data_IF_711732370192
#
_entry.id   IF_711732370192
#
_cell.length_a   1.000
_cell.length_b   1.000
_cell.length_c   1.000
_cell.angle_alpha   90.00
_cell.angle_beta   90.00
_cell.angle_gamma   90.00
#
_symmetry.space_group_name_H-M   'P 1'
#
loop_
_entity.id
_entity.type
_entity.pdbx_description
1 polymer ?
#
# COMPACT_ATOMS: atom_id res chain seq x y z
N UNK A 1 -24.98 11.66 -19.43
CA UNK A 1 -24.63 12.77 -20.09
C UNK A 1 -24.85 13.85 -18.89
N UNK A 2 -23.63 14.40 -18.29
CA UNK A 2 -23.50 15.51 -16.98
C UNK A 2 -22.51 16.11 -17.27
N UNK A 3 -22.40 17.53 -16.94
CA UNK A 3 -21.87 18.64 -17.74
C UNK A 3 -20.47 18.91 -17.36
N UNK A 4 -19.99 19.53 -18.43
CA UNK A 4 -18.57 19.99 -18.76
C UNK A 4 -17.78 21.21 -17.57
N UNK A 5 -17.63 21.60 -16.38
CA UNK A 5 -17.32 23.11 -16.14
C UNK A 5 -15.92 23.28 -16.53
N UNK A 6 -15.60 23.92 -17.42
CA UNK A 6 -15.15 24.89 -17.91
C UNK A 6 -14.90 26.17 -17.15
N UNK A 7 -13.50 26.69 -16.40
CA UNK A 7 -13.13 27.64 -15.76
C UNK A 7 -11.99 27.99 -15.79
N UNK A 8 -11.76 28.99 -16.85
CA UNK A 8 -10.20 30.00 -17.12
C UNK A 8 -9.53 30.26 -15.88
N UNK A 9 -8.26 29.71 -15.60
CA UNK A 9 -7.39 30.77 -14.57
C UNK A 9 -6.06 30.72 -14.89
N UNK A 10 -5.75 31.73 -15.48
CA UNK A 10 -4.51 32.06 -15.73
C UNK A 10 -3.27 32.21 -14.02
N UNK A 11 -2.59 31.82 -14.65
CA UNK A 11 -0.93 31.94 -13.08
C UNK A 11 -1.61 31.58 -12.15
N UNK A 12 -1.06 30.16 -11.71
CA UNK A 12 -0.98 29.40 -10.28
C UNK A 12 -1.19 28.30 -10.44
N UNK A 13 -0.17 27.69 -9.88
CA UNK A 13 -0.34 25.75 -9.35
C UNK A 13 -2.09 25.43 -9.36
N UNK A 14 -2.42 24.62 -10.58
CA UNK A 14 -3.74 24.69 -9.27
C UNK A 14 -3.68 23.34 -8.10
N UNK A 15 -4.31 23.82 -7.44
CA UNK A 15 -4.55 22.60 -6.33
C UNK A 15 -5.44 21.68 -6.83
N UNK A 16 -4.68 20.34 -5.85
CA UNK A 16 -5.18 18.78 -5.60
C UNK A 16 -6.25 18.43 -6.68
N UNK A 17 -5.97 17.32 -6.81
CA UNK A 17 -7.11 15.99 -7.82
C UNK A 17 -6.11 14.95 -7.05
N UNK A 18 -7.36 14.04 -6.63
CA UNK A 18 -7.18 12.80 -6.08
C UNK A 18 -6.31 12.14 -6.37
N UNK A 19 -6.10 10.58 -5.61
CA UNK A 19 -5.39 9.97 -5.81
C UNK A 19 -5.85 9.20 -6.21
N UNK A 20 -5.10 8.32 -7.67
CA UNK A 20 -6.01 7.37 -8.35
C UNK A 20 -5.33 5.89 -7.40
N UNK A 21 -6.45 5.27 -6.28
CA UNK A 21 -6.25 3.95 -5.65
C UNK A 21 -6.47 2.81 -7.06
N UNK A 22 -5.31 2.35 -7.08
CA UNK A 22 -5.90 0.71 -7.85
C UNK A 22 -6.01 -0.15 -6.91
N UNK A 23 -7.09 -0.91 -6.70
CA UNK A 23 -7.52 -2.12 -6.05
C UNK A 23 -7.46 -3.26 -7.08
N UNK A 24 -6.49 -3.93 -6.83
CA UNK A 24 -6.66 -5.35 -7.53
C UNK A 24 -7.25 -6.27 -6.54
N UNK A 25 -8.22 -6.74 -6.80
CA UNK A 25 -8.87 -7.67 -6.06
C UNK A 25 -8.97 -9.29 -6.49
N UNK A 26 -8.67 -10.00 -6.24
CA UNK A 26 -8.25 -11.78 -6.42
C UNK A 26 -9.60 -11.96 -6.37
N UNK A 27 -10.93 -12.87 -7.49
CA UNK A 27 -11.73 -13.21 -7.24
C UNK A 27 -11.24 -14.90 -6.88
N UNK A 28 -11.73 -15.10 -6.00
CA UNK A 28 -12.11 -16.46 -5.61
C UNK A 28 -13.12 -16.84 -5.37
N UNK A 29 -13.56 -17.52 -6.99
CA UNK A 29 -15.12 -18.11 -6.98
C UNK A 29 -15.20 -19.52 -6.23
N UNK A 30 -15.98 -18.99 -5.29
CA UNK A 30 -16.80 -20.57 -4.22
C UNK A 30 -17.90 -20.13 -3.54
N UNK A 31 -18.80 -20.61 -4.68
CA UNK A 31 -20.26 -21.00 -4.77
C UNK A 31 -21.14 -21.05 -3.89
N UNK A 32 -21.82 -20.32 -3.13
CA UNK A 32 -22.86 -20.23 -2.00
C UNK A 32 -24.43 -20.60 -2.68
N UNK A 33 -24.12 -22.17 -1.93
CA UNK A 33 -25.59 -23.26 -1.63
C UNK A 33 -26.57 -22.27 -0.60
N UNK A 34 -27.43 -21.80 -0.30
CA UNK A 34 -28.61 -21.71 0.33
C UNK A 34 -29.16 -23.17 1.32
N UNK A 35 -28.79 -23.28 2.30
CA UNK A 35 -29.25 -24.23 3.05
C UNK A 35 -30.01 -22.98 4.33
N UNK A 36 -31.18 -23.11 4.19
CA UNK A 36 -31.80 -22.29 5.33
C UNK A 36 -32.51 -23.16 6.52
N UNK A 37 -32.25 -23.19 7.92
CA UNK A 37 -32.16 -23.82 9.26
C UNK A 37 -31.91 -22.95 10.14
N UNK A 38 -33.06 -22.75 10.93
CA UNK A 38 -33.33 -21.85 12.17
C UNK A 38 -33.35 -22.88 12.97
N UNK A 39 -32.44 -22.86 14.20
CA UNK A 39 -32.59 -23.72 15.32
C UNK A 39 -31.94 -22.32 16.73
N UNK A 40 -32.57 -21.78 17.47
CA UNK A 40 -32.48 -20.78 18.92
C UNK A 40 -31.58 -21.21 19.65
N UNK A 41 -30.69 -20.51 19.76
CA UNK A 41 -29.48 -20.44 21.13
C UNK A 41 -28.92 -19.26 21.29
N UNK A 42 -29.50 -18.36 22.23
CA UNK A 42 -28.74 -17.45 22.98
C UNK A 42 -27.78 -16.51 22.01
N UNK A 43 -28.38 -15.48 21.38
CA UNK A 43 -27.15 -14.79 20.31
C UNK A 43 -27.69 -13.49 21.28
N UNK A 44 -25.77 -13.33 21.90
CA UNK A 44 -25.32 -12.43 22.10
C UNK A 44 -25.30 -11.37 20.96
N UNK A 45 -26.31 -10.75 20.30
CA UNK A 45 -26.16 -9.91 18.87
C UNK A 45 -24.86 -8.89 19.12
N UNK A 46 -23.82 -9.52 18.49
CA UNK A 46 -22.80 -8.86 18.19
C UNK A 46 -23.54 -7.29 16.99
N UNK A 47 -24.09 -6.31 17.28
CA UNK A 47 -24.19 -5.92 16.37
C UNK A 47 -23.02 -5.55 14.64
N UNK A 48 -23.65 -6.37 13.67
CA UNK A 48 -22.93 -6.72 12.24
C UNK A 48 -22.56 -4.85 11.91
N UNK A 49 -20.94 -4.91 11.83
CA UNK A 49 -20.12 -3.70 11.67
C UNK A 49 -20.87 -3.34 10.22
N UNK A 50 -20.38 -1.60 9.76
CA UNK A 50 -20.43 -1.59 8.14
C UNK A 50 -19.77 -2.58 7.19
N UNK A 51 -20.16 -2.41 6.48
CA UNK A 51 -19.88 -3.53 5.33
C UNK A 51 -17.98 -3.26 4.93
N UNK A 52 -17.39 -2.19 5.16
CA UNK A 52 -16.20 -1.71 5.95
C UNK A 52 -15.23 -2.56 6.88
N UNK A 53 -16.20 -2.32 7.88
CA UNK A 53 -15.81 -2.86 9.07
C UNK A 53 -15.72 -4.69 9.11
N UNK A 54 -16.80 -5.21 8.56
CA UNK A 54 -16.87 -6.62 8.14
C UNK A 54 -16.06 -6.88 7.16
N UNK A 55 -15.54 -6.65 5.92
CA UNK A 55 -13.74 -6.79 4.99
C UNK A 55 -12.80 -6.65 5.87
N UNK A 56 -12.31 -5.97 6.85
CA UNK A 56 -11.15 -5.97 7.46
C UNK A 56 -10.94 -6.22 9.26
N UNK A 57 -12.33 -7.11 9.09
CA UNK A 57 -12.69 -8.01 10.44
C UNK A 57 -11.95 -9.09 10.36
N UNK A 58 -11.20 -9.40 11.19
CA UNK A 58 -9.97 -10.34 11.68
C UNK A 58 -9.07 -10.70 10.57
N UNK A 59 -8.62 -9.65 9.94
CA UNK A 59 -7.65 -9.90 9.00
C UNK A 59 -6.00 -9.02 9.27
N UNK A 60 -5.09 -9.58 8.69
CA UNK A 60 -4.17 -9.46 8.78
C UNK A 60 -3.51 -8.56 7.64
N UNK A 61 -3.07 -7.06 7.91
CA UNK A 61 -2.92 -6.19 6.89
C UNK A 61 -1.33 -6.30 6.81
N UNK A 62 -0.61 -6.06 5.30
CA UNK A 62 0.39 -5.62 4.92
C UNK A 62 0.60 -4.59 4.61
N UNK A 63 1.47 -3.02 4.92
CA UNK A 63 1.33 -1.66 4.69
C UNK A 63 2.79 -2.09 4.37
N UNK A 64 2.95 -1.04 3.07
CA UNK A 64 4.68 -0.13 2.74
C UNK A 64 3.96 0.82 2.97
N UNK A 65 4.99 1.89 3.13
CA UNK A 65 4.54 3.34 2.77
C UNK A 65 4.61 4.45 4.30
N UNK A 66 5.07 3.65 5.26
CA UNK A 66 4.70 4.20 6.95
C UNK A 66 5.18 5.04 7.24
N UNK A 67 6.06 5.71 6.65
CA UNK A 67 7.21 6.75 6.96
C UNK A 67 6.42 8.19 6.02
N UNK A 68 5.98 7.94 4.88
CA UNK A 68 4.78 8.70 4.59
C UNK A 68 3.87 9.40 4.98
N UNK A 69 3.09 10.94 4.54
CA UNK A 69 1.97 10.98 5.58
C UNK A 69 0.85 10.12 4.97
N UNK A 70 0.71 9.65 4.23
CA UNK A 70 -0.23 9.05 4.02
C UNK A 70 -1.00 7.59 4.81
N UNK A 71 0.57 6.73 4.74
CA UNK A 71 0.46 5.75 5.70
C UNK A 71 0.29 5.65 6.91
N UNK A 72 0.47 6.75 7.65
CA UNK A 72 0.69 6.76 9.19
C UNK A 72 -0.89 7.13 9.47
N UNK A 73 -1.37 7.81 8.38
CA UNK A 73 -2.68 8.54 8.74
C UNK A 73 -3.52 7.39 7.90
N UNK A 74 -3.33 6.32 6.93
CA UNK A 74 -4.13 4.92 6.71
C UNK A 74 -4.43 4.24 8.03
N UNK A 75 -2.85 3.98 8.52
CA UNK A 75 -2.68 3.02 9.85
C UNK A 75 -3.65 3.57 10.92
N UNK A 76 -3.27 5.01 11.24
CA UNK A 76 -4.59 5.50 12.48
C UNK A 76 -5.82 5.00 11.88
N UNK A 77 -6.38 5.45 10.71
CA UNK A 77 -7.78 5.17 10.22
C UNK A 77 -8.24 4.06 10.18
N UNK A 78 -7.27 2.93 9.83
CA UNK A 78 -7.70 1.33 9.79
C UNK A 78 -8.28 1.15 11.45
N UNK A 79 -7.32 1.48 12.21
CA UNK A 79 -7.02 0.97 13.74
C UNK A 79 -8.34 1.74 14.46
N UNK A 80 -8.63 2.82 13.85
CA UNK A 80 -9.78 3.77 14.48
C UNK A 80 -10.96 3.20 14.41
N UNK A 81 -11.52 3.10 12.98
CA UNK A 81 -12.50 2.49 12.47
C UNK A 81 -12.93 1.05 12.17
N UNK A 82 -11.58 0.43 12.56
CA UNK A 82 -11.69 -1.13 11.83
C UNK A 82 -11.10 -2.04 13.13
N UNK A 83 -11.97 -1.92 14.33
CA UNK A 83 -11.36 -2.04 15.57
C UNK A 83 -11.25 -3.94 15.71
N UNK A 84 -11.50 -4.21 14.38
CA UNK A 84 -11.72 -5.87 14.71
C UNK A 84 -10.20 -6.61 13.75
N UNK A 85 -9.80 -6.05 13.38
CA UNK A 85 -8.78 -5.54 12.39
C UNK A 85 -7.70 -7.10 13.71
N UNK A 86 -6.88 -7.80 12.85
CA UNK A 86 -6.21 -8.22 13.88
C UNK A 86 -4.11 -8.22 13.88
N UNK A 87 -3.56 -7.84 13.09
CA UNK A 87 -2.44 -7.36 12.97
C UNK A 87 -2.07 -6.30 11.95
N UNK A 88 -1.32 -5.19 11.87
CA UNK A 88 -0.88 -4.49 10.95
C UNK A 88 0.68 -4.76 10.70
N UNK A 89 1.08 -5.47 9.91
CA UNK A 89 2.47 -5.94 9.67
C UNK A 89 2.78 -4.67 8.48
N UNK A 90 4.26 -4.00 9.18
CA UNK A 90 4.48 -2.65 8.64
C UNK A 90 5.82 -2.66 8.60
N UNK A 91 6.06 -2.54 6.93
CA UNK A 91 7.36 -2.95 6.40
C UNK A 91 8.71 -1.66 6.67
N UNK A 92 9.73 -1.70 7.58
CA UNK A 92 10.20 -0.72 7.50
C UNK A 92 11.89 -0.65 7.04
N UNK A 93 12.16 0.17 6.49
CA UNK A 93 13.70 0.06 6.29
C UNK A 93 14.88 0.17 7.33
N UNK A 94 16.06 -1.31 7.66
CA UNK A 94 16.55 -0.92 8.71
C UNK A 94 17.59 0.42 8.67
N UNK A 95 17.55 0.86 9.83
CA UNK A 95 18.49 1.15 9.88
C UNK A 95 19.64 1.47 11.54
N UNK A 96 21.24 1.75 10.75
CA UNK A 96 22.32 1.34 11.79
C UNK A 96 21.66 1.65 13.66
N UNK A 97 21.09 2.72 13.48
CA UNK A 97 21.00 3.63 14.08
C UNK A 97 19.69 3.71 15.53
N UNK A 98 18.34 2.54 15.34
CA UNK A 98 17.57 2.09 15.68
C UNK A 98 16.59 0.92 15.05
N UNK A 99 16.04 0.09 16.45
CA UNK A 99 15.49 -0.89 16.55
C UNK A 99 13.90 -0.90 15.75
N UNK A 100 13.61 -1.58 15.13
CA UNK A 100 12.45 -1.66 14.83
C UNK A 100 11.30 -1.44 15.87
N UNK A 101 11.14 -1.67 17.69
CA UNK A 101 10.42 -1.55 17.81
C UNK A 101 11.25 0.70 18.67
N UNK A 102 12.28 0.61 18.55
CA UNK A 102 12.19 2.05 18.37
C UNK A 102 11.52 2.88 17.68
N UNK A 103 11.75 2.45 16.54
CA UNK A 103 11.13 3.05 15.10
C UNK A 103 9.12 3.20 15.53
N UNK A 104 8.87 1.98 15.94
CA UNK A 104 7.45 1.65 16.31
C UNK A 104 6.66 2.77 17.25
N UNK A 105 7.77 2.68 18.40
CA UNK A 105 7.66 4.25 19.45
C UNK A 105 7.80 5.12 18.52
N UNK A 106 8.36 5.75 17.55
CA UNK A 106 8.39 7.09 17.13
C UNK A 106 7.06 7.27 15.98
N UNK A 107 6.43 6.06 15.45
CA UNK A 107 5.29 6.20 14.94
C UNK A 107 3.93 6.66 15.61
N UNK A 108 4.00 5.74 17.07
CA UNK A 108 3.04 6.26 17.96
C UNK A 108 3.11 7.06 18.72
N UNK A 109 4.39 8.12 18.19
CA UNK A 109 4.43 9.37 19.28
C UNK A 109 3.84 10.80 18.47
N UNK A 110 3.44 9.79 16.75
CA UNK A 110 3.16 11.34 16.51
C UNK A 110 1.49 11.80 16.61
N UNK A 111 1.41 12.96 16.99
CA UNK A 111 -0.11 13.32 16.74
C UNK A 111 -1.43 13.00 16.26
N UNK A 112 -0.97 12.35 14.86
CA UNK A 112 -2.11 11.53 14.13
C UNK A 112 -2.53 10.53 14.90
N UNK A 113 -1.68 9.81 15.98
CA UNK A 113 -2.40 8.80 16.90
C UNK A 113 -3.07 9.64 17.80
N UNK A 114 -3.43 10.80 18.40
CA UNK A 114 -3.45 11.44 19.66
C UNK A 114 -5.18 10.74 20.06
N UNK A 115 -6.00 10.70 18.89
CA UNK A 115 -7.28 10.37 18.92
C UNK A 115 -7.29 8.67 19.53
N UNK A 116 -6.26 7.90 18.99
CA UNK A 116 -6.47 6.75 18.92
C UNK A 116 -5.84 6.20 20.41
N UNK A 117 -4.53 7.11 21.19
CA UNK A 117 -3.88 6.84 21.93
C UNK A 117 -4.87 7.11 23.09
N UNK A 118 -6.03 7.93 22.74
CA UNK A 118 -6.93 8.08 23.94
C UNK A 118 -8.28 7.35 24.12
N UNK A 119 -8.68 6.77 22.52
CA UNK A 119 -9.88 6.06 22.93
C UNK A 119 -9.45 4.54 22.65
N UNK A 120 -8.35 3.96 22.35
CA UNK A 120 -7.85 2.27 22.03
C UNK A 120 -6.32 2.41 22.59
N UNK A 121 -5.76 2.71 23.97
CA UNK A 121 -4.38 2.92 24.43
C UNK A 121 -3.27 1.74 23.97
N UNK A 122 -4.29 0.12 23.83
CA UNK A 122 -3.83 -1.23 23.37
C UNK A 122 -3.13 -0.92 21.85
N UNK A 123 -3.85 -0.46 20.63
CA UNK A 123 -3.80 -0.03 19.45
C UNK A 123 -1.92 -0.90 18.81
N UNK A 124 -1.43 -0.58 19.50
CA UNK A 124 -0.17 -0.55 19.56
C UNK A 124 0.66 -2.03 19.12
N UNK A 125 -0.76 -3.31 20.17
CA UNK A 125 -0.51 -4.47 20.27
C UNK A 125 -0.53 -5.05 18.75
N UNK A 126 -1.03 -4.39 17.94
CA UNK A 126 -1.59 -4.80 16.42
C UNK A 126 -0.61 -4.49 15.29
N UNK A 127 0.30 -2.95 15.75
CA UNK A 127 1.38 -3.33 15.34
C UNK A 127 2.68 -4.18 15.19
N UNK A 128 3.03 -4.88 13.83
CA UNK A 128 4.03 -5.48 14.10
C UNK A 128 5.17 -4.80 12.95
N UNK A 129 6.48 -4.51 13.12
CA UNK A 129 7.07 -3.76 12.56
C UNK A 129 8.35 -5.06 12.20
N UNK A 130 8.07 -4.97 10.73
CA UNK A 130 8.49 -6.24 9.68
C UNK A 130 10.21 -5.32 8.84
N UNK A 131 11.70 -5.57 9.49
CA UNK A 131 12.85 -5.14 8.66
C UNK A 131 12.72 -5.64 7.43
N UNK A 132 12.69 -4.48 6.12
CA UNK A 132 12.79 -5.00 4.93
C UNK A 132 12.42 -4.02 3.75
N UNK A 133 13.32 -3.41 3.11
CA UNK A 133 13.56 -3.08 1.73
C UNK A 133 12.74 -3.00 0.60
N UNK A 134 11.64 -2.48 0.07
CA UNK A 134 10.68 -2.96 -0.86
C UNK A 134 11.95 -2.98 -2.77
N UNK A 135 13.21 -2.22 -2.38
CA UNK A 135 13.80 -2.32 -3.78
C UNK A 135 14.85 -3.63 -3.61
N UNK A 136 14.74 -3.93 -2.99
CA UNK A 136 15.64 -5.72 -2.71
C UNK A 136 14.73 -6.85 -2.77
N UNK A 137 15.29 -7.76 -3.78
CA UNK A 137 14.84 -8.86 -3.95
C UNK A 137 13.81 -9.61 -2.77
N UNK A 138 13.12 -10.06 -2.56
CA UNK A 138 12.16 -10.64 -1.47
C UNK A 138 11.55 -9.47 -0.47
N UNK A 139 11.67 -8.14 -0.80
CA UNK A 139 11.44 -7.24 -0.16
C UNK A 139 12.84 -7.03 0.65
N UNK A 140 13.66 -7.59 0.80
CA UNK A 140 14.99 -7.98 1.87
C UNK A 140 14.33 -7.94 3.29
N UNK A 141 13.60 -9.20 3.31
CA UNK A 141 12.91 -9.82 4.35
C UNK A 141 13.75 -11.20 4.79
N UNK A 142 13.42 -11.47 6.09
CA UNK A 142 14.21 -12.53 6.50
C UNK A 142 13.51 -13.72 6.12
N UNK A 143 13.99 -15.35 5.53
CA UNK A 143 13.25 -16.11 5.09
C UNK A 143 12.32 -16.12 6.58
N UNK A 144 11.92 -16.31 7.42
CA UNK A 144 10.96 -15.95 8.50
C UNK A 144 9.89 -15.48 8.53
N UNK A 145 10.07 -13.97 8.15
CA UNK A 145 9.70 -13.08 7.86
C UNK A 145 8.81 -12.71 6.59
N UNK A 146 9.56 -13.34 5.43
CA UNK A 146 8.72 -14.08 4.19
C UNK A 146 7.43 -14.81 4.61
N UNK A 147 8.15 -15.79 4.89
CA UNK A 147 7.07 -16.90 5.59
C UNK A 147 6.30 -16.96 6.34
N UNK A 148 6.17 -16.02 7.37
CA UNK A 148 5.07 -15.31 8.18
C UNK A 148 4.13 -14.72 7.18
N UNK A 149 4.85 -13.80 6.92
CA UNK A 149 3.65 -12.91 5.52
C UNK A 149 2.98 -13.75 4.76
N UNK A 150 3.42 -14.75 4.05
CA UNK A 150 2.84 -15.68 3.03
C UNK A 150 1.55 -16.13 3.96
N UNK A 151 2.02 -16.73 4.62
CA UNK A 151 0.72 -17.39 5.78
C UNK A 151 -0.37 -16.78 6.23
N UNK A 152 -0.43 -15.44 6.84
CA UNK A 152 -0.55 -14.66 7.88
C UNK A 152 -1.71 -13.75 7.07
N UNK A 153 -0.94 -12.56 6.14
CA UNK A 153 -1.23 -11.65 5.55
C UNK A 153 -2.87 -12.16 4.48
N UNK A 154 -3.93 -10.66 4.42
CA UNK A 154 -4.85 -11.12 3.35
C UNK A 154 -4.89 -9.66 2.78
N UNK A 155 -4.58 -8.95 3.22
CA UNK A 155 -4.48 -7.77 2.53
C UNK A 155 -3.16 -6.60 2.80
N UNK A 156 -2.74 -6.40 1.04
CA UNK A 156 -1.97 -5.88 1.16
C UNK A 156 -2.10 -4.71 0.57
N UNK A 157 -1.52 -3.59 1.54
CA UNK A 157 -1.27 -2.32 1.01
C UNK A 157 -0.59 -1.31 0.83
N UNK A 158 0.09 -0.84 -0.38
CA UNK A 158 1.13 -0.89 -1.39
C UNK A 158 1.20 0.62 -1.23
N UNK A 159 2.11 1.94 -0.56
CA UNK A 159 2.06 3.02 -0.52
C UNK A 159 3.26 3.76 -0.43
N UNK A 160 4.37 2.65 -0.66
CA UNK A 160 5.91 3.03 -0.74
C UNK A 160 6.38 3.13 -2.36
N UNK A 161 6.52 4.69 -2.22
CA UNK A 161 6.70 4.98 -3.70
C UNK A 161 8.09 5.90 -3.37
N UNK A 162 9.07 6.32 -4.35
CA UNK A 162 9.84 7.49 -4.37
C UNK A 162 8.74 8.39 -5.30
N UNK A 163 8.53 9.61 -4.64
CA UNK A 163 7.16 10.92 -5.32
C UNK A 163 8.02 11.98 -5.83
N UNK A 164 9.43 12.25 -5.51
CA UNK A 164 10.10 13.51 -6.23
C UNK A 164 10.42 13.08 -7.58
N UNK A 165 9.95 14.10 -7.95
CA UNK A 165 9.84 14.76 -9.89
C UNK A 165 11.30 14.75 -10.13
N UNK A 166 12.30 15.06 -9.41
CA UNK A 166 13.48 14.98 -9.46
C UNK A 166 14.79 13.89 -8.70
N UNK A 167 13.80 12.69 -8.66
CA UNK A 167 14.74 11.93 -8.30
C UNK A 167 15.73 11.06 -9.76
N UNK A 168 16.72 10.70 -9.43
CA UNK A 168 17.36 9.98 -10.27
C UNK A 168 16.58 9.07 -10.73
N UNK A 169 16.69 8.17 -12.01
CA UNK A 169 15.69 7.47 -12.60
C UNK A 169 16.25 6.38 -12.31
N UNK A 170 17.68 5.57 -12.02
CA UNK A 170 18.61 4.75 -11.42
C UNK A 170 17.87 4.26 -9.97
N UNK A 171 17.62 5.20 -9.36
CA UNK A 171 16.88 5.31 -7.43
C UNK A 171 14.71 5.04 -7.85
N UNK A 172 14.71 5.62 -8.98
CA UNK A 172 13.34 5.57 -8.71
C UNK A 172 12.44 4.11 -9.40
N UNK A 173 13.55 3.92 -10.67
CA UNK A 173 12.79 2.40 -11.00
C UNK A 173 12.48 1.25 -10.27
N UNK A 174 13.77 1.09 -9.76
CA UNK A 174 13.99 -0.25 -8.63
C UNK A 174 13.17 -0.15 -7.77
N UNK A 175 13.18 0.94 -7.15
CA UNK A 175 11.48 1.29 -5.48
C UNK A 175 10.53 1.21 -6.39
N UNK A 176 9.96 2.00 -7.01
CA UNK A 176 8.52 2.02 -7.60
C UNK A 176 8.31 1.06 -8.91
N UNK A 177 8.95 0.31 -9.75
CA UNK A 177 9.02 -0.94 -10.84
C UNK A 177 9.09 -1.84 -9.90
N UNK A 178 10.52 -1.97 -9.74
CA UNK A 178 11.19 -3.42 -8.82
C UNK A 178 10.34 -3.28 -7.73
N UNK A 179 10.06 -2.49 -6.76
CA UNK A 179 9.76 -2.87 -5.47
C UNK A 179 8.21 -3.28 -5.41
N UNK A 180 7.38 -2.76 -6.42
CA UNK A 180 5.75 -3.11 -7.25
C UNK A 180 5.84 -4.48 -7.60
N UNK A 181 6.98 -4.85 -8.11
CA UNK A 181 6.98 -6.34 -8.62
C UNK A 181 7.27 -7.29 -7.38
N UNK A 182 7.89 -6.86 -6.41
CA UNK A 182 8.29 -8.00 -5.46
C UNK A 182 6.57 -7.55 -4.43
N UNK A 183 6.46 -6.32 -4.79
CA UNK A 183 5.33 -6.50 -3.76
C UNK A 183 4.02 -7.45 -4.39
N UNK A 184 3.87 -7.59 -5.76
CA UNK A 184 3.01 -8.33 -6.37
C UNK A 184 3.38 -9.85 -6.21
N UNK A 185 4.55 -10.24 -6.40
CA UNK A 185 4.95 -11.68 -6.00
C UNK A 185 4.57 -12.00 -4.83
N UNK A 186 5.29 -11.15 -3.81
CA UNK A 186 4.97 -11.25 -2.44
C UNK A 186 3.20 -11.91 -2.30
N UNK A 187 2.19 -11.21 -2.48
CA UNK A 187 1.13 -11.15 -3.05
C UNK A 187 0.32 -12.07 -3.67
N UNK A 188 0.71 -12.98 -4.65
CA UNK A 188 1.07 -13.91 -5.18
C UNK A 188 1.20 -15.38 -4.78
N UNK A 189 2.38 -15.18 -3.61
CA UNK A 189 2.71 -16.22 -2.75
C UNK A 189 2.00 -16.41 -1.22
N UNK A 190 1.13 -15.23 -0.89
CA UNK A 190 0.34 -15.43 0.08
C UNK A 190 -0.92 -16.65 -0.10
N UNK A 191 -1.14 -17.13 0.75
CA UNK A 191 -1.93 -18.22 0.92
C UNK A 191 -3.63 -17.70 0.78
N UNK A 192 -4.04 -16.81 1.71
CA UNK A 192 -5.08 -16.02 2.08
C UNK A 192 -5.33 -14.80 1.64
N UNK A 193 -4.61 -14.27 0.38
CA UNK A 193 -4.70 -13.07 0.10
C UNK A 193 -6.14 -12.86 -0.82
N UNK A 194 -6.86 -11.69 -0.13
CA UNK A 194 -8.21 -10.96 -0.63
C UNK A 194 -7.87 -9.76 -1.23
N UNK A 195 -6.87 -8.74 -1.18
CA UNK A 195 -6.80 -7.86 -1.77
C UNK A 195 -5.42 -7.08 -1.58
N UNK A 196 -4.91 -6.40 -3.16
CA UNK A 196 -4.27 -6.04 -2.99
C UNK A 196 -4.33 -4.33 -3.52
N UNK A 197 -4.12 -3.62 -2.46
CA UNK A 197 -4.31 -2.38 -3.08
C UNK A 197 -2.89 -1.00 -3.68
N UNK A 198 -2.68 -0.87 -4.07
CA UNK A 198 -1.89 0.45 -4.81
C UNK A 198 -2.03 2.05 -4.89
N UNK A 199 -1.34 2.67 -4.40
CA UNK A 199 -1.33 3.88 -4.28
C UNK A 199 -0.38 4.22 -5.31
N UNK A 200 -1.53 4.71 -6.54
CA UNK A 200 -0.99 5.64 -7.67
C UNK A 200 -1.00 6.90 -7.64
N UNK A 201 -0.46 7.82 -8.61
CA UNK A 201 -0.55 8.79 -8.63
C UNK A 201 -1.13 9.56 -9.95
N UNK A 202 -2.01 11.06 -9.94
CA UNK A 202 -2.99 11.34 -11.41
C UNK A 202 -1.54 11.71 -12.19
N UNK A 203 -0.13 11.55 -11.65
CA UNK A 203 0.98 11.90 -12.65
C UNK A 203 1.41 11.05 -13.31
N UNK A 204 0.98 9.75 -13.64
CA UNK A 204 1.17 8.33 -13.80
C UNK A 204 1.46 8.69 -15.60
N UNK A 205 0.29 9.16 -15.91
CA UNK A 205 0.37 9.53 -17.50
C UNK A 205 0.54 10.99 -17.91
N UNK A 206 0.89 11.86 -16.99
CA UNK A 206 1.01 13.20 -17.75
C UNK A 206 1.71 13.27 -18.75
N UNK A 207 2.44 12.50 -19.75
CA UNK A 207 2.98 12.73 -20.95
C UNK A 207 1.51 12.79 -21.72
N UNK A 208 0.30 12.52 -21.68
CA UNK A 208 -0.96 12.40 -22.10
C UNK A 208 -1.60 13.77 -21.72
N UNK A 209 -2.31 14.44 -22.98
CA UNK A 209 -3.02 15.18 -22.54
C UNK A 209 -4.97 14.85 -22.52
N UNK A 210 -5.30 13.84 -22.68
CA UNK A 210 -6.12 13.33 -22.22
C UNK A 210 -6.06 11.64 -21.31
N UNK A 211 -6.67 11.82 -20.16
CA UNK A 211 -6.13 10.78 -19.11
C UNK A 211 -7.74 9.70 -19.04
N UNK A 212 -8.14 8.65 -19.65
CA UNK A 212 -9.00 7.84 -19.75
C UNK A 212 -8.59 7.00 -18.24
N UNK A 213 -9.79 6.15 -17.40
CA UNK A 213 -9.80 5.09 -16.37
C UNK A 213 -9.70 3.87 -17.16
N UNK A 214 -8.95 3.46 -17.64
CA UNK A 214 -7.88 2.20 -18.66
C UNK A 214 -6.73 2.17 -17.94
N UNK A 215 -6.27 0.59 -18.30
CA UNK A 215 -5.02 0.43 -18.69
C UNK A 215 -4.17 1.06 -19.45
N UNK A 216 -3.35 1.68 -19.17
CA UNK A 216 -2.15 2.24 -20.41
C UNK A 216 -1.19 1.16 -20.82
N UNK A 217 -1.06 0.11 -21.92
CA UNK A 217 -0.12 -0.38 -22.53
C UNK A 217 1.71 0.20 -22.69
N UNK A 218 2.22 -0.18 -21.81
CA UNK A 218 3.63 0.06 -21.32
C UNK A 218 4.47 0.70 -22.70
N UNK A 219 5.18 1.58 -22.97
CA UNK A 219 6.53 1.77 -24.16
C UNK A 219 7.12 0.50 -23.84
N UNK A 220 7.61 0.24 -22.59
CA UNK A 220 8.11 -1.04 -22.38
C UNK A 220 8.00 -2.27 -21.04
N UNK A 221 8.51 -3.58 -21.19
CA UNK A 221 7.81 -4.02 -20.11
C UNK A 221 8.85 -4.15 -18.63
N UNK A 222 8.41 -4.53 -17.39
CA UNK A 222 9.29 -3.90 -16.34
C UNK A 222 10.86 -4.93 -16.26
N UNK A 223 10.53 -6.05 -17.04
CA UNK A 223 12.28 -6.50 -16.84
C UNK A 223 12.82 -5.79 -17.90
N UNK A 224 12.26 -5.44 -19.38
CA UNK A 224 13.05 -5.08 -20.52
C UNK A 224 13.55 -3.15 -19.61
N UNK A 225 12.60 -2.61 -18.87
CA UNK A 225 13.46 -1.04 -18.16
C UNK A 225 14.27 -1.55 -17.41
N UNK A 226 14.33 -2.67 -16.43
CA UNK A 226 14.86 -2.57 -14.96
C UNK A 226 16.66 -3.32 -15.66
N UNK A 227 16.17 -4.13 -16.37
CA UNK A 227 17.81 -4.72 -17.57
C UNK A 227 18.24 -3.48 -17.89
N UNK A 228 17.51 -2.98 -18.86
CA UNK A 228 18.14 -1.58 -19.86
C UNK A 228 18.62 -0.49 -18.65
N UNK A 229 18.46 -0.51 -17.52
CA UNK A 229 19.26 0.65 -16.73
C UNK A 229 19.97 -0.40 -16.07
N UNK A 230 20.52 -1.41 -15.78
CA UNK A 230 21.58 -2.21 -15.55
C UNK A 230 22.52 -2.21 -15.97
N UNK A 231 22.41 -2.28 -17.82
CA UNK A 231 23.31 -2.17 -18.67
C UNK A 231 23.72 -0.67 -18.86
N UNK A 232 22.96 0.18 -18.73
CA UNK A 232 23.12 2.03 -19.13
C UNK A 232 24.82 2.31 -18.18
N UNK A 233 25.62 2.55 -18.66
CA UNK A 233 26.99 3.45 -18.14
C UNK A 233 26.16 4.67 -17.31
N UNK A 234 26.48 5.50 -15.87
CA UNK A 234 26.24 6.37 -15.59
C UNK A 234 26.84 7.83 -16.43
N UNK A 235 27.63 7.65 -17.59
CA UNK A 235 27.78 8.53 -17.93
C UNK A 235 26.09 9.18 -18.86
N UNK A 236 26.11 8.28 -19.58
CA UNK A 236 24.19 8.14 -20.48
C UNK A 236 23.07 8.76 -19.03
N UNK A 237 23.52 7.86 -18.27
CA UNK A 237 22.71 7.93 -17.22
C UNK A 237 22.07 9.37 -16.97
N UNK A 238 23.46 9.82 -16.53
CA UNK A 238 23.34 11.36 -15.91
C UNK A 238 23.31 12.76 -17.61
N UNK A 239 22.77 11.90 -18.88
CA UNK A 239 22.36 12.69 -20.10
C UNK A 239 20.43 12.86 -19.63
N UNK A 240 19.86 11.88 -18.98
CA UNK A 240 18.90 11.36 -19.06
C UNK A 240 18.44 12.17 -17.16
N UNK A 241 18.15 13.62 -16.98
CA UNK A 241 17.72 13.90 -15.67
C UNK A 241 16.24 14.66 -16.66
N UNK A 242 15.35 14.69 -15.25
CA UNK A 242 14.53 15.34 -15.01
C UNK A 242 14.60 16.75 -15.50
N UNK A 243 13.88 17.20 -16.24
CA UNK A 243 13.65 19.15 -16.94
C UNK A 243 13.42 19.53 -15.80
#
# INVERSE_FOLDING_TARGET
MLPALTSDAKGGAPDAVFSLMTVYKRVSETGLSQESGVMATDHITFSRGTDLQEFYRNCNLFVTGRTGFIGKILIEKLLRSCPAINKIYVIIRPKRSKSPEERKEELIKCSVFDVLKATNPDFHKKLVMVPGDISLPKLGLSPSDYEMLTQQVNIILHLAATVKFDEKINIAVPMNIGGTKEIIDLGRSCVNLKSLVYLSTAYSNCNRKDIEECFYDPPLEDDGVINFLATVNEAVMETIKPK
#
